data_IF_151843786818
#
_entry.id   IF_151843786818
#
_cell.length_a   1.000
_cell.length_b   1.000
_cell.length_c   1.000
_cell.angle_alpha   90.00
_cell.angle_beta   90.00
_cell.angle_gamma   90.00
#
_symmetry.space_group_name_H-M   'P 1'
#
loop_
_entity.id
_entity.type
_entity.pdbx_description
1 polymer ?
#
# COMPACT_ATOMS: atom_id res chain seq x y z
N UNK A 1 28.83 2.48 -4.68
CA UNK A 1 28.20 3.12 -3.94
C UNK A 1 26.07 1.86 -4.23
N UNK A 2 26.60 0.70 -4.29
CA UNK A 2 25.70 -0.31 -4.55
C UNK A 2 25.42 -1.12 -3.45
N UNK A 3 25.96 -1.41 -2.56
CA UNK A 3 25.16 -2.11 -1.39
C UNK A 3 23.99 -1.52 -0.38
N UNK A 4 24.37 -0.12 -0.59
CA UNK A 4 23.26 0.96 0.50
C UNK A 4 21.80 0.73 -0.36
N UNK A 5 22.38 0.92 -1.45
CA UNK A 5 20.82 1.11 -2.43
C UNK A 5 20.23 -0.42 -2.43
N UNK A 6 20.70 -1.57 -2.40
CA UNK A 6 20.39 -2.99 -2.58
C UNK A 6 19.60 -3.19 -1.60
N UNK A 7 20.52 -3.05 -0.33
CA UNK A 7 20.05 -3.19 0.99
C UNK A 7 18.65 -2.19 1.28
N UNK A 8 18.41 -0.67 0.94
CA UNK A 8 17.39 0.17 0.81
C UNK A 8 16.57 -0.28 -0.20
N UNK A 9 16.72 -1.29 -1.19
CA UNK A 9 15.40 -1.88 -2.08
C UNK A 9 14.97 -2.84 -0.71
N UNK A 10 15.88 -3.67 -0.17
CA UNK A 10 14.90 -5.09 0.40
C UNK A 10 14.00 -4.30 1.70
N UNK A 11 14.21 -3.14 1.96
CA UNK A 11 13.46 -2.59 3.34
C UNK A 11 12.34 -1.55 2.51
N UNK A 12 10.87 -1.81 2.42
CA UNK A 12 10.49 -1.38 2.16
C UNK A 12 9.45 -0.11 3.45
N UNK A 13 9.89 1.10 3.72
CA UNK A 13 9.54 2.00 4.77
C UNK A 13 8.38 2.42 4.03
N UNK A 14 7.38 2.93 5.11
CA UNK A 14 6.15 3.47 4.90
C UNK A 14 6.33 4.54 3.69
N UNK A 15 7.44 5.39 3.88
CA UNK A 15 7.81 6.43 2.51
C UNK A 15 8.10 5.86 1.17
N UNK A 16 8.71 5.29 1.52
CA UNK A 16 8.71 4.02 -0.28
C UNK A 16 7.82 3.22 -0.46
N UNK A 17 6.86 2.71 0.12
CA UNK A 17 5.80 2.15 -0.38
C UNK A 17 4.49 2.90 -0.64
N UNK A 18 3.95 4.40 0.32
CA UNK A 18 3.39 5.26 0.08
C UNK A 18 4.57 6.11 -1.72
N UNK A 19 5.15 5.86 -2.31
CA UNK A 19 5.93 6.49 -3.34
C UNK A 19 5.29 5.58 -4.69
N UNK A 20 5.45 4.24 -4.41
CA UNK A 20 5.38 3.08 -5.20
C UNK A 20 3.86 3.27 -5.34
N UNK A 21 3.12 2.95 -4.64
CA UNK A 21 1.41 3.20 -4.68
C UNK A 21 1.11 4.09 -5.25
N UNK A 22 1.44 5.58 -5.33
CA UNK A 22 0.94 7.11 -5.78
C UNK A 22 1.68 6.55 -6.93
N UNK A 23 2.60 6.02 -7.53
CA UNK A 23 2.80 6.25 -9.01
C UNK A 23 2.28 5.12 -9.63
N UNK A 24 1.43 4.11 -8.93
CA UNK A 24 0.60 3.05 -9.38
C UNK A 24 -0.77 3.60 -9.62
N UNK A 25 -0.81 4.90 -9.11
CA UNK A 25 -2.52 5.44 -8.96
C UNK A 25 -2.84 6.34 -10.28
N UNK A 26 -0.77 7.00 -9.86
CA UNK A 26 -1.16 7.87 -11.34
C UNK A 26 -0.83 7.11 -12.38
N UNK A 27 -0.91 5.78 -12.99
CA UNK A 27 -0.71 5.06 -13.91
C UNK A 27 0.66 5.42 -14.63
N UNK A 28 1.84 6.08 -13.82
CA UNK A 28 3.43 5.85 -14.29
C UNK A 28 3.76 4.84 -13.99
N UNK A 29 3.35 3.90 -13.48
CA UNK A 29 4.00 2.31 -13.65
C UNK A 29 2.54 1.44 -12.98
N UNK A 30 2.64 0.20 -14.22
CA UNK A 30 1.96 -1.10 -13.56
C UNK A 30 1.89 -2.02 -12.06
N UNK A 31 1.27 -2.85 -11.79
CA UNK A 31 1.63 -3.45 -10.45
C UNK A 31 2.37 -4.71 -11.20
N UNK A 32 2.65 -5.49 -12.71
CA UNK A 32 2.80 -5.93 -13.08
C UNK A 32 4.66 -5.61 -13.67
N UNK A 33 4.96 -3.97 -13.73
CA UNK A 33 5.93 -3.65 -13.56
C UNK A 33 6.86 -3.55 -12.29
N UNK A 34 5.84 -3.14 -11.52
CA UNK A 34 6.72 -3.06 -10.18
C UNK A 34 7.04 -4.13 -9.35
N UNK A 35 6.25 -5.28 -10.02
CA UNK A 35 6.75 -6.93 -8.92
C UNK A 35 7.66 -7.34 -9.74
N UNK A 36 8.16 -7.12 -11.04
CA UNK A 36 9.31 -7.59 -11.75
C UNK A 36 10.76 -6.37 -11.53
N UNK A 37 10.34 -5.09 -11.24
CA UNK A 37 10.90 -4.02 -10.81
C UNK A 37 11.80 -4.43 -9.04
N UNK A 38 10.87 -4.93 -8.39
CA UNK A 38 11.38 -5.12 -6.96
C UNK A 38 10.95 -6.73 -6.54
N UNK A 39 10.95 -7.45 -7.66
CA UNK A 39 10.91 -8.83 -6.85
C UNK A 39 10.07 -8.78 -5.84
N UNK A 40 8.66 -8.92 -6.06
CA UNK A 40 7.65 -8.62 -5.20
C UNK A 40 6.31 -9.50 -5.67
N UNK A 41 5.59 -10.11 -5.04
CA UNK A 41 4.50 -10.65 -5.32
C UNK A 41 3.24 -9.70 -5.61
N UNK A 42 3.29 -9.59 -6.48
CA UNK A 42 1.74 -8.69 -7.31
C UNK A 42 0.69 -8.73 -6.59
N UNK A 43 -0.12 -9.72 -5.69
CA UNK A 43 -0.67 -9.40 -4.61
C UNK A 43 -0.60 -8.58 -3.55
N UNK A 44 0.53 -8.34 -2.71
CA UNK A 44 1.16 -7.57 -2.08
C UNK A 44 1.32 -6.28 -2.19
N UNK A 45 1.87 -6.10 -3.52
CA UNK A 45 1.36 -4.60 -4.23
C UNK A 45 -0.08 -3.85 -4.65
N UNK A 46 -0.51 -5.29 -4.64
CA UNK A 46 -2.47 -4.93 -5.00
C UNK A 46 -2.91 -4.51 -3.41
N UNK A 47 -2.39 -5.43 -2.66
CA UNK A 47 -3.41 -5.32 -1.28
C UNK A 47 -2.78 -3.93 -0.48
N UNK A 48 -1.65 -3.15 -1.00
CA UNK A 48 -0.66 -1.86 -0.48
C UNK A 48 -1.96 -0.70 -1.56
N UNK A 49 -1.99 -1.26 -2.63
CA UNK A 49 -2.70 0.00 -3.55
C UNK A 49 -4.28 -0.23 -2.96
N UNK A 50 -4.95 -0.65 -2.60
CA UNK A 50 -6.27 -1.05 -2.12
C UNK A 50 -6.30 -0.57 -0.50
N UNK A 51 -5.30 -1.01 0.33
CA UNK A 51 -4.96 -0.23 1.64
C UNK A 51 -4.73 0.79 1.29
N UNK A 52 -4.42 1.99 0.62
CA UNK A 52 -3.97 3.05 0.13
C UNK A 52 -5.25 3.56 0.07
N UNK A 53 -6.09 3.37 -1.08
CA UNK A 53 -7.58 3.70 -1.48
C UNK A 53 -8.40 3.48 -0.51
N UNK A 54 -8.45 2.41 0.45
CA UNK A 54 -9.77 2.38 1.44
C UNK A 54 -8.86 3.69 2.77
N UNK A 55 -7.61 4.18 3.09
CA UNK A 55 -6.94 5.34 3.52
C UNK A 55 -7.94 5.97 3.12
N UNK A 56 -7.37 6.38 1.73
CA UNK A 56 -7.53 8.02 1.55
C UNK A 56 -9.39 7.77 1.47
N UNK A 57 -10.29 6.73 0.97
CA UNK A 57 -11.60 7.10 1.14
C UNK A 57 -12.27 7.65 2.41
N UNK A 58 -12.06 6.56 3.49
CA UNK A 58 -11.71 7.20 5.01
C UNK A 58 -11.15 8.67 5.81
N UNK A 59 -9.71 9.45 4.97
CA UNK A 59 -9.80 10.65 5.37
C UNK A 59 -10.45 11.42 4.72
N UNK A 60 -11.40 11.23 3.67
CA UNK A 60 -12.37 11.68 3.00
C UNK A 60 -13.67 11.59 3.99
N UNK A 61 -13.71 10.78 4.31
CA UNK A 61 -15.51 10.72 4.84
C UNK A 61 -15.89 11.88 5.72
N UNK A 62 -16.97 12.05 5.68
CA UNK A 62 -17.37 13.38 6.52
C UNK A 62 -17.19 12.97 8.07
N UNK A 63 -17.25 11.74 8.52
CA UNK A 63 -17.03 11.24 9.91
C UNK A 63 -15.83 10.20 9.54
N UNK A 64 -14.71 10.38 9.60
CA UNK A 64 -13.81 9.31 9.62
C UNK A 64 -13.82 8.22 11.06
N UNK A 65 -14.07 6.68 10.64
CA UNK A 65 -13.48 6.03 11.14
C UNK A 65 -11.81 6.11 11.58
N UNK A 66 -12.04 5.79 12.93
CA UNK A 66 -11.04 5.05 14.10
C UNK A 66 -10.04 4.24 13.59
N UNK A 67 -9.12 4.02 13.07
CA UNK A 67 -8.73 2.50 12.85
C UNK A 67 -9.06 1.49 13.55
N UNK A 68 -9.21 1.83 14.97
CA UNK A 68 -9.97 0.52 15.70
C UNK A 68 -11.55 0.29 15.71
N UNK A 69 -12.21 1.32 15.17
CA UNK A 69 -13.69 0.84 14.88
C UNK A 69 -14.00 0.15 13.63
N UNK A 70 -12.58 0.30 12.52
CA UNK A 70 -12.40 -0.53 11.55
C UNK A 70 -12.51 -1.59 11.95
N UNK A 71 -11.34 -2.01 12.30
CA UNK A 71 -11.21 -3.49 13.00
C UNK A 71 -12.12 -4.02 13.94
N UNK A 72 -12.69 -3.28 14.58
CA UNK A 72 -13.97 -3.68 15.51
C UNK A 72 -15.28 -4.16 14.45
N UNK A 73 -15.60 -3.71 13.70
CA UNK A 73 -16.80 -3.77 12.81
C UNK A 73 -16.31 -5.11 11.26
N UNK A 74 -14.94 -5.43 11.14
CA UNK A 74 -14.66 -6.44 10.28
C UNK A 74 -14.60 -7.64 11.39
N UNK A 75 -14.19 -7.82 12.18
CA UNK A 75 -14.66 -8.65 13.55
C UNK A 75 -15.99 -9.31 13.70
N UNK A 76 -16.30 -8.02 13.64
CA UNK A 76 -18.71 -8.56 13.79
C UNK A 76 -19.46 -8.93 12.72
N UNK A 77 -18.51 -8.46 11.28
CA UNK A 77 -19.11 -8.84 9.95
C UNK A 77 -18.58 -10.55 9.99
N UNK A 78 -17.68 -10.95 10.46
CA UNK A 78 -16.99 -12.10 10.60
C UNK A 78 -17.75 -13.66 11.60
N UNK A 79 -18.52 -12.71 12.80
CA UNK A 79 -18.93 -13.54 13.69
C UNK A 79 -20.47 -14.08 13.02
#
# INVERSE_FOLDING_TARGET
MSMVMEEEVKRWTAKRKAALVTEIIQGKTTVAEASRAFDMPPSEIEEWVDEAKRGMENALRAKPLDVREQYERQIKELQ
#
